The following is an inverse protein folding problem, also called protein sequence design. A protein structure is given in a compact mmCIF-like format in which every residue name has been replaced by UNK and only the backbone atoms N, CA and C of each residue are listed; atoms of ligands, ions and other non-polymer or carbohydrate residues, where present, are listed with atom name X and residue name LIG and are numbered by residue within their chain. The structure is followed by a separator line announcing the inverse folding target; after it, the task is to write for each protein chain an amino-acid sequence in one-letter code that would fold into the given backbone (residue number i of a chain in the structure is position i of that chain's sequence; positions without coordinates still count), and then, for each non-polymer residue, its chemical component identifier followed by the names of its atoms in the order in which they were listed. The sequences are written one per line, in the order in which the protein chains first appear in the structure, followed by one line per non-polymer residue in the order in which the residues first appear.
data_IF_547881275278
#
_entry.id   IF_547881275278
#
_cell.length_a   1.000
_cell.length_b   1.000
_cell.length_c   1.000
_cell.angle_alpha   90.00
_cell.angle_beta   90.00
_cell.angle_gamma   90.00
#
_symmetry.space_group_name_H-M   'P 1'
#
loop_
_entity.id
_entity.type
_entity.pdbx_description
1 polymer ?
#
# COMPACT_ATOMS: atom_id res chain seq x y z
N UNK A 1 44.14 10.32 -22.84
CA UNK A 1 43.67 10.94 -22.43
C UNK A 1 41.72 11.49 -22.48
N UNK A 2 40.75 10.57 -22.01
CA UNK A 2 39.68 11.00 -21.85
C UNK A 2 38.66 10.37 -21.00
N UNK A 3 39.12 10.27 -19.50
CA UNK A 3 37.94 9.79 -18.28
C UNK A 3 37.01 11.14 -17.61
N UNK A 4 37.23 12.22 -17.77
CA UNK A 4 36.99 13.69 -17.43
C UNK A 4 35.36 13.31 -17.77
N UNK A 5 34.84 12.88 -18.96
CA UNK A 5 33.41 12.99 -19.60
C UNK A 5 32.81 12.48 -19.00
N UNK A 6 33.49 10.78 -18.62
CA UNK A 6 32.29 9.84 -18.20
C UNK A 6 31.60 10.20 -16.89
N UNK A 7 32.82 10.43 -15.86
CA UNK A 7 32.51 10.56 -14.56
C UNK A 7 30.79 12.22 -14.47
N UNK A 8 30.74 12.85 -14.97
CA UNK A 8 29.88 13.22 -14.42
C UNK A 8 28.47 13.13 -15.49
N UNK A 9 28.34 12.01 -16.33
CA UNK A 9 27.38 11.27 -16.79
C UNK A 9 26.58 10.39 -16.02
N UNK A 10 27.70 9.43 -15.36
CA UNK A 10 27.67 8.31 -14.48
C UNK A 10 26.92 9.39 -12.99
N UNK A 11 27.45 10.42 -12.79
CA UNK A 11 26.31 11.03 -11.50
C UNK A 11 25.19 11.68 -11.72
N UNK A 12 25.05 12.22 -13.35
CA UNK A 12 23.78 12.33 -13.73
C UNK A 12 22.45 11.48 -13.71
N UNK A 13 23.00 10.08 -14.57
CA UNK A 13 22.28 8.87 -14.15
C UNK A 13 21.79 8.58 -12.99
N UNK A 14 22.77 8.55 -12.06
CA UNK A 14 22.57 8.43 -10.93
C UNK A 14 21.73 9.33 -9.86
N UNK A 15 21.61 10.11 -9.99
CA UNK A 15 21.17 11.10 -9.11
C UNK A 15 19.77 11.11 -10.19
N UNK A 16 19.22 10.70 -11.39
CA UNK A 16 18.03 10.69 -11.71
C UNK A 16 17.23 9.70 -11.34
N UNK A 17 17.74 8.53 -11.47
CA UNK A 17 17.48 7.12 -10.57
C UNK A 17 17.21 7.62 -9.01
N UNK A 18 17.96 8.26 -8.06
CA UNK A 18 17.44 8.76 -6.95
C UNK A 18 16.45 9.13 -6.49
N UNK A 19 15.80 10.45 -7.73
CA UNK A 19 15.21 11.46 -7.49
C UNK A 19 13.61 10.18 -7.94
N UNK A 20 13.79 9.09 -8.89
CA UNK A 20 12.77 8.75 -9.12
C UNK A 20 12.32 7.78 -8.19
N UNK A 21 12.95 7.16 -7.17
CA UNK A 21 13.34 6.24 -6.18
C UNK A 21 12.41 6.93 -5.09
N UNK A 22 12.57 8.14 -4.74
CA UNK A 22 11.90 9.51 -3.76
C UNK A 22 10.96 9.67 -3.36
N UNK A 23 9.96 9.87 -5.22
CA UNK A 23 9.06 9.95 -5.57
C UNK A 23 7.93 8.90 -5.14
N UNK A 24 8.38 7.94 -5.34
CA UNK A 24 7.46 6.12 -5.04
C UNK A 24 7.33 6.19 -4.02
N UNK A 25 8.56 6.82 -3.16
CA UNK A 25 8.49 6.49 -1.59
C UNK A 25 7.54 7.61 -0.78
N UNK A 26 7.61 8.79 -1.33
CA UNK A 26 6.11 9.61 -0.46
C UNK A 26 4.47 9.44 -1.12
N UNK A 27 4.40 8.90 -2.19
CA UNK A 27 3.38 7.98 -2.77
C UNK A 27 3.08 7.18 -1.91
N UNK A 28 3.88 6.07 -1.26
CA UNK A 28 3.49 5.04 -0.47
C UNK A 28 2.99 5.16 0.63
N UNK A 29 3.88 6.25 1.17
CA UNK A 29 3.65 7.12 2.62
C UNK A 29 2.36 7.73 2.81
N UNK A 30 2.21 8.75 1.96
CA UNK A 30 0.56 8.98 1.61
C UNK A 30 -0.58 8.17 1.33
N UNK A 31 -0.37 6.82 0.94
CA UNK A 31 -1.17 5.94 0.65
C UNK A 31 -1.34 5.20 2.04
N UNK A 32 -0.25 5.23 2.58
CA UNK A 32 -0.32 4.22 3.86
C UNK A 32 -1.11 4.98 5.06
N UNK A 33 -1.16 6.52 4.88
CA UNK A 33 -1.56 7.03 6.05
C UNK A 33 -3.49 7.54 5.22
N UNK A 34 -3.48 6.39 4.53
CA UNK A 34 -5.05 6.73 4.12
C UNK A 34 -6.29 5.73 5.70
N UNK A 35 -7.20 6.63 5.39
CA UNK A 35 -8.09 5.24 6.78
C UNK A 35 -7.77 3.62 5.89
N UNK A 36 -8.08 2.97 7.12
CA UNK A 36 -7.63 1.76 6.60
C UNK A 36 -6.88 0.67 6.44
N UNK A 37 -5.43 1.26 6.20
CA UNK A 37 -3.99 0.79 6.34
C UNK A 37 -3.50 0.72 7.22
N UNK A 38 -3.81 1.11 8.35
CA UNK A 38 -3.33 1.22 9.65
C UNK A 38 -3.88 0.35 11.02
N UNK A 39 -3.43 -0.08 11.52
CA UNK A 39 -4.17 -0.65 12.59
C UNK A 39 -4.84 0.59 13.15
N UNK A 40 -4.58 1.52 13.56
CA UNK A 40 -5.26 2.78 14.48
C UNK A 40 -6.00 3.44 13.48
N UNK A 41 -5.99 3.54 12.16
CA UNK A 41 -7.23 3.94 11.53
C UNK A 41 -8.41 2.65 10.64
N UNK A 42 -8.05 1.64 11.29
CA UNK A 42 -8.87 0.41 11.17
C UNK A 42 -9.83 1.19 10.39
N UNK A 43 -10.54 0.72 9.44
CA UNK A 43 -11.68 1.43 9.12
C UNK A 43 -13.33 0.19 9.41
N UNK A 44 -13.92 1.12 10.39
CA UNK A 44 -15.03 0.77 11.05
C UNK A 44 -16.23 -0.15 9.71
N UNK A 45 -16.47 -1.36 10.13
CA UNK A 45 -17.63 -2.05 9.12
C UNK A 45 -18.52 -2.58 10.00
N UNK A 46 -20.02 -2.95 9.50
CA UNK A 46 -20.29 -3.51 10.13
C UNK A 46 -20.75 -5.44 9.94
N UNK A 47 -20.47 -5.32 8.50
CA UNK A 47 -20.12 -6.78 8.49
C UNK A 47 -18.89 -7.27 7.79
N UNK A 48 -18.30 -8.43 7.92
CA UNK A 48 -17.19 -8.82 6.57
C UNK A 48 -17.63 -8.80 5.14
N UNK A 49 -18.65 -9.04 4.90
CA UNK A 49 -19.15 -8.94 3.70
C UNK A 49 -18.84 -7.28 3.25
N UNK A 50 -18.79 -6.38 3.63
CA UNK A 50 -18.54 -4.76 3.80
C UNK A 50 -16.99 -4.74 3.39
N UNK A 51 -16.08 -5.75 3.44
CA UNK A 51 -14.65 -5.67 3.17
C UNK A 51 -14.43 -5.60 1.38
N UNK A 52 -15.70 -6.08 0.87
CA UNK A 52 -15.59 -7.07 0.02
C UNK A 52 -15.40 -6.12 -1.35
N UNK A 53 -16.36 -4.60 -1.34
CA UNK A 53 -16.81 -3.76 -2.09
C UNK A 53 -15.69 -2.65 -1.75
N UNK A 54 -14.98 -2.96 -0.30
CA UNK A 54 -13.98 -1.51 -0.30
C UNK A 54 -12.54 -2.21 -1.21
N UNK A 55 -12.64 -3.58 -0.86
CA UNK A 55 -11.44 -3.89 -1.71
C UNK A 55 -11.35 -3.34 -3.45
N UNK A 56 -12.73 -3.59 -3.55
CA UNK A 56 -12.73 -3.93 -4.61
C UNK A 56 -12.50 -2.17 -5.38
N UNK A 57 -12.79 -1.43 -5.19
CA UNK A 57 -12.64 0.43 -4.96
C UNK A 57 -11.52 0.62 -4.62
N UNK A 58 -10.92 0.03 -3.91
CA UNK A 58 -9.50 0.26 -3.39
C UNK A 58 -8.40 -0.16 -4.24
N UNK A 59 -7.67 1.15 -4.87
CA UNK A 59 -6.43 1.06 -5.85
C UNK A 59 -5.00 1.14 -4.95
N UNK A 60 -4.21 0.73 -5.67
CA UNK A 60 -2.86 0.62 -5.28
C UNK A 60 -2.47 2.05 -5.51
N UNK A 61 -1.19 2.36 -4.87
CA UNK A 61 -0.60 3.86 -5.12
C UNK A 61 0.15 4.19 -6.55
N UNK A 62 -0.19 2.42 -7.37
CA UNK A 62 0.39 2.59 -8.87
C UNK A 62 -0.62 3.17 -9.72
N UNK A 63 -1.73 3.10 -8.98
CA UNK A 63 -3.08 3.42 -9.65
C UNK A 63 -4.29 1.82 -10.28
N UNK A 64 -3.07 0.83 -9.87
CA UNK A 64 -3.95 -0.62 -10.45
C UNK A 64 -4.42 -0.99 -9.43
N UNK A 65 -5.41 -2.06 -9.88
CA UNK A 65 -6.66 -3.03 -9.22
C UNK A 65 -6.05 -3.46 -8.08
N UNK A 66 -6.06 -3.75 -6.90
CA UNK A 66 -6.06 -4.66 -5.91
C UNK A 66 -7.00 -6.02 -6.04
N UNK A 67 -6.35 -7.34 -5.50
CA UNK A 67 -7.10 -8.36 -5.57
C UNK A 67 -6.85 -9.03 -4.26
N UNK A 68 -7.57 -9.27 -2.87
CA UNK A 68 -7.54 -9.83 -1.93
C UNK A 68 -6.85 -11.70 -1.96
N UNK A 69 -5.89 -11.75 -1.20
CA UNK A 69 -4.99 -12.96 -1.16
C UNK A 69 -5.65 -13.61 0.18
N UNK A 70 -5.27 -12.92 1.40
CA UNK A 70 -5.37 -13.45 2.26
C UNK A 70 -6.41 -12.54 3.55
N UNK A 71 -7.39 -13.14 5.03
CA UNK A 71 -8.01 -12.42 5.55
C UNK A 71 -7.08 -13.41 6.73
N UNK A 72 -7.03 -12.52 7.93
CA UNK A 72 -6.89 -13.06 9.25
C UNK A 72 -7.25 -12.20 10.32
N UNK A 73 -7.51 -12.41 11.55
CA UNK A 73 -7.67 -11.29 12.42
C UNK A 73 -6.61 -10.79 13.04
N UNK A 74 -6.14 -9.69 13.40
CA UNK A 74 -5.11 -9.65 14.40
C UNK A 74 -4.48 -10.21 15.49
N UNK A 75 -3.45 -10.69 16.04
CA UNK A 75 -3.10 -11.40 16.64
C UNK A 75 -3.40 -10.66 17.81
N UNK A 76 -2.94 -9.39 17.77
CA UNK A 76 -2.71 -8.38 19.39
C UNK A 76 -4.44 -7.88 19.81
N UNK A 77 -4.85 -7.23 18.61
CA UNK A 77 -6.62 -7.01 18.18
C UNK A 77 -7.61 -7.88 17.74
N UNK A 78 -8.15 -8.94 18.17
CA UNK A 78 -9.09 -9.52 17.54
C UNK A 78 -9.99 -9.13 16.69
N UNK A 79 -10.38 -7.81 17.66
CA UNK A 79 -12.00 -7.30 17.37
C UNK A 79 -11.38 -6.20 15.52
N UNK A 80 -9.65 -6.51 14.98
CA UNK A 80 -9.43 -6.28 13.69
C UNK A 80 -9.36 -7.28 13.10
N UNK A 81 -9.97 -7.17 11.68
CA UNK A 81 -9.47 -8.26 10.38
C UNK A 81 -8.78 -7.48 9.67
N UNK A 82 -7.68 -8.14 9.18
CA UNK A 82 -6.36 -8.03 8.22
C UNK A 82 -6.61 -8.71 7.17
N UNK A 83 -6.55 -7.61 5.79
CA UNK A 83 -6.89 -8.47 4.58
C UNK A 83 -6.22 -8.02 3.87
N UNK A 84 -4.92 -8.76 3.74
CA UNK A 84 -3.78 -9.32 2.57
C UNK A 84 -4.51 -9.20 1.28
N UNK A 85 -4.12 -7.65 0.56
CA UNK A 85 -4.03 -7.88 -1.28
C UNK A 85 -2.99 -7.55 -1.54
N UNK A 86 -2.93 -8.02 -2.97
CA UNK A 86 -2.07 -7.72 -3.80
C UNK A 86 -2.25 -7.10 -4.87
N UNK A 87 -1.33 -6.38 -5.83
CA UNK A 87 -1.57 -5.75 -6.91
C UNK A 87 -1.43 -5.70 -8.02
N UNK A 88 -2.22 -6.27 -8.77
CA UNK A 88 -2.19 -6.81 -10.12
C UNK A 88 -1.21 -6.59 -11.28
N UNK A 89 -0.59 -5.22 -11.12
CA UNK A 89 0.24 -3.90 -12.09
C UNK A 89 1.18 -3.95 -11.50
N UNK A 90 1.82 -4.19 -10.17
CA UNK A 90 3.10 -3.91 -9.59
C UNK A 90 3.16 -4.83 -8.40
N UNK A 91 2.54 -6.18 -8.29
CA UNK A 91 2.56 -6.75 -7.46
C UNK A 91 2.67 -6.50 -6.27
N UNK A 92 2.60 -5.60 -5.76
CA UNK A 92 3.12 -4.64 -4.15
C UNK A 92 1.86 -5.23 -3.30
N UNK A 93 2.18 -5.78 -1.89
CA UNK A 93 1.61 -6.39 -0.88
C UNK A 93 1.00 -5.52 -0.50
N UNK A 94 -0.38 -5.31 -0.12
CA UNK A 94 -0.90 -3.94 0.70
C UNK A 94 -2.08 -4.89 1.86
N UNK A 95 -1.95 -4.15 3.41
CA UNK A 95 -2.44 -4.83 4.07
C UNK A 95 -3.93 -3.63 4.41
N UNK A 96 -5.50 -3.92 4.07
CA UNK A 96 -6.42 -3.61 4.77
C UNK A 96 -6.57 -3.54 5.62
N UNK A 97 -7.00 -2.79 7.07
CA UNK A 97 -7.52 -3.60 8.12
C UNK A 97 -8.94 -2.91 8.79
N UNK A 98 -10.15 -3.65 9.03
CA UNK A 98 -11.02 -3.62 9.39
C UNK A 98 -11.36 -3.56 10.76
N UNK A 99 -12.04 -3.09 11.44
CA UNK A 99 -12.63 -3.37 12.74
C UNK A 99 -14.21 -3.67 12.57
N UNK A 100 -14.56 -4.68 13.14
CA UNK A 100 -16.17 -4.97 13.15
C UNK A 100 -16.24 -4.72 13.65
N UNK A 101 -17.70 -3.71 13.77
CA UNK A 101 -18.64 -3.35 15.21
C UNK A 101 -19.77 -4.00 14.73
N UNK A 102 -20.76 -4.99 15.32
CA UNK A 102 -21.91 -5.17 15.55
C UNK A 102 -23.20 -4.23 15.86
N UNK A 103 -23.30 -3.23 15.18
CA UNK A 103 -24.23 -2.20 15.51
C UNK A 103 -25.62 -3.32 15.79
N UNK A 104 -26.18 -3.36 17.06
CA UNK A 104 -27.14 -4.50 17.85
C UNK A 104 -28.28 -3.26 17.92
#
# INVERSE_FOLDING_TARGET
MLPWIVVPLVLAVLYVWGQKRRKKHQRKQHFLGKEGHAPETARVVSSLKETQPYVDTTRCFCGGKIVKRSQAALVDQPAITVIGCECLHCDEKIRLYFRVEYMH
#
